data_IF_387533434854
#
_entry.id   IF_387533434854
#
_cell.length_a   1.000
_cell.length_b   1.000
_cell.length_c   1.000
_cell.angle_alpha   90.00
_cell.angle_beta   90.00
_cell.angle_gamma   90.00
#
_symmetry.space_group_name_H-M   'P 1'
#
loop_
_entity.id
_entity.type
_entity.pdbx_description
1 polymer ?
#
# COMPACT_ATOMS: atom_id res chain seq x y z
N UNK A 1 15.16 10.59 11.61
CA UNK A 1 16.28 10.23 10.61
C UNK A 1 16.89 10.10 11.17
N UNK A 2 18.23 9.12 10.93
CA UNK A 2 19.59 8.61 11.45
C UNK A 2 20.49 9.66 10.79
N UNK A 3 21.34 9.82 11.08
CA UNK A 3 22.64 10.84 10.78
C UNK A 3 23.35 10.15 9.35
N UNK A 4 23.20 8.84 9.41
CA UNK A 4 23.67 7.85 8.53
C UNK A 4 22.67 8.54 7.26
N UNK A 5 21.41 8.29 7.39
CA UNK A 5 20.51 7.96 6.35
C UNK A 5 20.35 9.44 5.77
N UNK A 6 20.63 10.71 6.70
CA UNK A 6 21.00 12.09 5.84
C UNK A 6 21.84 12.27 5.22
N UNK A 7 23.11 11.48 5.42
CA UNK A 7 24.40 11.52 4.85
C UNK A 7 24.26 10.45 3.18
N UNK A 8 23.67 9.77 3.21
CA UNK A 8 23.39 8.70 1.93
C UNK A 8 22.13 9.90 1.28
N UNK A 9 21.44 10.23 1.70
CA UNK A 9 20.72 11.05 0.66
C UNK A 9 21.05 12.18 0.03
N UNK A 10 21.77 13.19 1.15
CA UNK A 10 22.84 14.31 0.30
C UNK A 10 23.83 13.98 -0.47
N UNK A 11 24.55 13.11 0.02
CA UNK A 11 25.71 12.17 -1.47
C UNK A 11 24.78 11.40 -2.48
N UNK A 12 23.19 11.09 -2.36
CA UNK A 12 22.52 10.71 -3.54
C UNK A 12 22.45 11.83 -4.81
N UNK A 13 21.95 13.02 -3.57
CA UNK A 13 21.68 14.23 -4.37
C UNK A 13 22.75 14.75 -5.14
N UNK A 14 24.07 15.11 -4.57
CA UNK A 14 24.86 15.29 -4.86
C UNK A 14 25.37 14.65 -5.93
N UNK A 15 25.34 13.20 -5.98
CA UNK A 15 25.96 12.58 -7.45
C UNK A 15 25.55 12.65 -8.44
N UNK A 16 23.80 13.24 -8.19
CA UNK A 16 22.67 12.82 -9.37
C UNK A 16 22.18 14.21 -9.65
N UNK A 17 23.28 15.37 -9.51
CA UNK A 17 23.05 16.81 -9.65
C UNK A 17 22.35 16.78 -10.94
N UNK A 18 23.18 16.34 -11.73
CA UNK A 18 22.85 16.96 -13.02
C UNK A 18 21.83 16.55 -13.87
N UNK A 19 21.28 14.84 -13.41
CA UNK A 19 20.18 14.52 -13.91
C UNK A 19 18.73 15.16 -13.18
N UNK A 20 19.12 15.34 -11.66
CA UNK A 20 17.82 16.53 -11.21
C UNK A 20 17.98 17.53 -11.55
N UNK A 21 18.84 18.30 -12.20
CA UNK A 21 18.70 19.52 -13.24
C UNK A 21 17.83 19.56 -14.28
N UNK A 22 18.19 18.22 -15.31
CA UNK A 22 17.86 18.01 -16.35
C UNK A 22 16.17 18.05 -16.04
N UNK A 23 16.21 17.10 -15.18
CA UNK A 23 14.72 16.60 -15.00
C UNK A 23 13.48 17.86 -14.28
N UNK A 24 14.49 18.64 -13.24
CA UNK A 24 13.55 20.07 -13.53
C UNK A 24 13.23 20.87 -14.55
N UNK A 25 14.08 21.03 -15.42
CA UNK A 25 13.65 21.37 -16.87
C UNK A 25 12.56 20.40 -17.68
N UNK A 26 12.73 19.21 -18.05
CA UNK A 26 11.23 18.27 -18.31
C UNK A 26 9.75 19.17 -17.72
N UNK A 27 10.21 19.09 -16.24
CA UNK A 27 9.32 19.70 -15.38
C UNK A 27 8.44 20.45 -16.20
N UNK A 28 9.64 21.89 -16.08
CA UNK A 28 9.07 23.55 -16.88
C UNK A 28 8.59 22.88 -17.94
N UNK A 29 8.57 22.22 -18.76
CA UNK A 29 7.66 21.62 -20.44
C UNK A 29 6.82 20.61 -20.07
N UNK A 30 6.10 20.33 -19.28
CA UNK A 30 5.50 19.32 -19.23
C UNK A 30 3.57 19.77 -19.53
N UNK A 31 3.19 19.45 -19.97
CA UNK A 31 1.62 19.13 -20.65
C UNK A 31 0.74 19.21 -19.61
N UNK A 32 0.55 20.18 -19.31
CA UNK A 32 -0.90 20.36 -17.98
C UNK A 32 -1.79 20.13 -18.29
N UNK A 33 -2.54 19.56 -19.12
CA UNK A 33 -3.52 19.06 -19.70
C UNK A 33 -3.95 17.78 -19.53
N UNK A 34 -2.65 17.02 -20.04
CA UNK A 34 -2.43 15.82 -19.09
C UNK A 34 -1.66 15.35 -17.87
N UNK A 35 -1.75 16.68 -17.40
CA UNK A 35 -1.35 16.16 -15.73
C UNK A 35 -2.68 16.34 -15.00
N UNK A 36 -3.44 17.06 -15.73
CA UNK A 36 -4.63 17.24 -14.85
C UNK A 36 -5.75 15.95 -15.28
N UNK A 37 -5.46 15.31 -16.23
CA UNK A 37 -5.93 13.97 -16.62
C UNK A 37 -5.55 13.16 -14.64
N UNK A 38 -4.51 13.35 -13.97
CA UNK A 38 -3.91 12.49 -13.24
C UNK A 38 -4.88 12.85 -11.48
N UNK A 39 -5.81 13.62 -11.55
CA UNK A 39 -6.58 14.47 -10.55
C UNK A 39 -7.83 13.26 -11.09
N UNK A 40 -8.33 12.89 -11.44
CA UNK A 40 -9.31 11.76 -11.93
C UNK A 40 -8.97 10.21 -11.45
N UNK A 41 -7.98 10.12 -12.40
CA UNK A 41 -7.40 8.87 -11.99
C UNK A 41 -6.96 8.70 -10.77
N UNK A 42 -6.55 9.55 -9.63
CA UNK A 42 -5.94 9.57 -8.56
C UNK A 42 -7.09 9.46 -7.54
N UNK A 43 -8.43 10.31 -7.64
CA UNK A 43 -9.60 10.06 -7.40
C UNK A 43 -10.19 8.27 -7.34
N UNK A 44 -10.08 7.75 -8.63
CA UNK A 44 -10.24 6.50 -8.97
C UNK A 44 -9.84 5.50 -8.32
N UNK A 45 -8.52 5.69 -8.14
CA UNK A 45 -7.70 5.05 -7.23
C UNK A 45 -7.51 4.99 -5.66
N UNK A 46 -7.98 5.93 -4.84
CA UNK A 46 -8.38 6.18 -3.74
C UNK A 46 -9.55 5.73 -3.67
N UNK A 47 -10.88 5.53 -4.18
CA UNK A 47 -11.66 4.84 -4.02
C UNK A 47 -11.48 3.52 -4.68
N UNK A 48 -11.34 2.72 -5.59
CA UNK A 48 -10.80 1.33 -5.64
C UNK A 48 -10.34 0.61 -4.19
N UNK A 49 -9.28 1.73 -3.75
CA UNK A 49 -8.56 1.24 -2.86
C UNK A 49 -9.52 1.38 -1.76
N UNK A 50 -10.26 1.81 -1.49
CA UNK A 50 -11.41 1.94 -0.20
C UNK A 50 -12.15 0.97 -0.69
N UNK A 51 -12.86 0.34 -1.65
CA UNK A 51 -14.00 -0.48 -2.08
C UNK A 51 -12.98 -1.82 -2.15
N UNK A 52 -11.93 -2.50 -2.03
CA UNK A 52 -11.32 -3.34 -1.51
C UNK A 52 -11.85 -3.63 -0.14
N UNK A 53 -11.75 -2.71 0.38
CA UNK A 53 -12.37 -3.06 2.05
C UNK A 53 -13.55 -3.42 1.95
N UNK A 54 -14.02 -2.39 2.16
CA UNK A 54 -15.75 -1.98 2.05
C UNK A 54 -16.74 -2.80 1.02
N UNK A 55 -15.97 -3.29 -0.15
CA UNK A 55 -17.03 -4.10 -0.88
C UNK A 55 -17.31 -5.37 -0.10
N UNK A 56 -16.44 -5.96 0.67
CA UNK A 56 -16.45 -7.13 1.51
C UNK A 56 -17.22 -7.32 2.88
N UNK A 57 -16.58 -6.04 3.27
CA UNK A 57 -17.82 -5.57 4.71
C UNK A 57 -19.05 -5.39 4.39
N UNK A 58 -19.79 -5.04 3.14
CA UNK A 58 -21.05 -4.38 2.43
C UNK A 58 -21.35 -5.90 2.41
N UNK A 59 -20.99 -6.89 1.85
CA UNK A 59 -21.58 -8.43 1.15
C UNK A 59 -21.50 -9.12 2.25
N UNK A 60 -21.10 -8.99 3.87
CA UNK A 60 -20.92 -9.11 5.45
C UNK A 60 -22.09 -8.86 6.15
N UNK A 61 -22.70 -7.36 5.34
CA UNK A 61 -23.65 -7.13 5.90
C UNK A 61 -23.52 -5.95 7.36
N UNK A 62 -21.89 -6.04 7.53
CA UNK A 62 -21.61 -5.12 8.49
C UNK A 62 -21.25 -4.30 8.65
N UNK A 63 -21.06 -3.31 7.56
CA UNK A 63 -21.31 -2.06 7.55
C UNK A 63 -22.78 -1.27 6.88
N UNK A 64 -23.23 -1.72 6.72
CA UNK A 64 -25.59 -1.46 6.14
C UNK A 64 -25.58 0.21 6.73
N UNK A 65 -25.29 0.17 8.05
CA UNK A 65 -25.53 1.43 8.55
C UNK A 65 -24.35 2.72 8.49
N UNK A 66 -23.38 2.40 7.36
CA UNK A 66 -22.34 3.44 7.43
C UNK A 66 -22.41 4.13 6.10
N UNK A 67 -22.25 5.49 5.82
CA UNK A 67 -22.97 5.96 4.47
C UNK A 67 -21.60 5.45 3.58
N UNK A 68 -21.97 5.28 2.29
CA UNK A 68 -20.53 5.82 1.04
C UNK A 68 -19.57 6.57 1.02
N UNK A 69 -19.70 7.65 1.31
CA UNK A 69 -19.27 8.86 1.69
C UNK A 69 -18.04 8.39 2.86
N UNK A 70 -18.89 7.94 3.84
CA UNK A 70 -17.92 8.02 5.28
C UNK A 70 -17.33 6.76 4.43
N UNK A 71 -17.50 5.38 4.44
CA UNK A 71 -16.30 5.15 3.51
C UNK A 71 -15.07 5.05 2.85
N UNK A 72 -15.74 6.09 1.92
CA UNK A 72 -14.31 7.37 0.91
C UNK A 72 -13.73 7.96 1.77
N UNK A 73 -14.13 8.35 2.81
CA UNK A 73 -13.60 9.64 3.97
C UNK A 73 -12.52 8.74 4.52
N UNK A 74 -13.11 7.54 5.42
CA UNK A 74 -11.98 6.02 6.06
C UNK A 74 -10.95 6.01 4.92
N UNK A 75 -11.20 5.84 3.40
CA UNK A 75 -9.85 5.23 2.69
C UNK A 75 -9.23 6.65 2.62
N UNK A 76 -9.40 7.44 2.11
CA UNK A 76 -8.86 8.83 2.29
C UNK A 76 -7.88 8.80 3.45
N UNK A 77 -8.49 8.95 4.79
CA UNK A 77 -7.92 9.03 5.95
C UNK A 77 -6.63 7.73 6.25
N UNK A 78 -7.02 7.18 5.89
CA UNK A 78 -6.20 5.78 5.65
C UNK A 78 -4.76 5.80 4.94
N UNK A 79 -4.88 6.28 3.36
CA UNK A 79 -4.08 6.62 2.67
C UNK A 79 -3.11 7.75 3.32
N UNK A 80 -4.14 8.87 3.67
CA UNK A 80 -2.99 9.79 4.54
C UNK A 80 -2.20 9.18 5.69
N UNK A 81 -2.64 8.10 6.40
CA UNK A 81 -1.78 7.27 8.09
C UNK A 81 -1.00 6.78 7.03
N UNK A 82 -0.66 6.01 6.04
CA UNK A 82 0.42 5.36 5.31
C UNK A 82 1.61 6.20 5.12
N UNK A 83 0.58 7.43 4.78
CA UNK A 83 2.06 8.29 3.95
C UNK A 83 2.63 9.08 4.87
N UNK A 84 2.63 9.38 6.07
CA UNK A 84 2.48 10.37 6.57
C UNK A 84 3.58 9.46 8.19
N UNK A 85 3.20 8.11 8.40
CA UNK A 85 3.68 7.33 9.75
C UNK A 85 4.88 6.60 8.78
N UNK A 86 6.26 6.31 9.43
CA UNK A 86 6.61 5.10 9.28
C UNK A 86 6.60 3.43 9.60
N UNK A 87 5.74 2.62 8.41
CA UNK A 87 5.46 1.48 9.68
C UNK A 87 5.16 0.73 8.52
N UNK A 88 5.30 0.54 7.13
CA UNK A 88 5.06 -0.26 5.80
C UNK A 88 3.70 -0.42 6.06
N UNK A 89 3.04 0.40 6.51
CA UNK A 89 1.34 -0.34 6.18
C UNK A 89 0.53 -0.32 7.47
N UNK A 90 1.60 -0.87 8.46
CA UNK A 90 0.90 -1.14 9.64
C UNK A 90 0.23 -0.03 10.13
N UNK A 91 0.11 1.44 10.20
CA UNK A 91 -0.54 2.65 10.96
C UNK A 91 -1.37 2.56 10.25
N UNK A 92 -1.83 2.64 9.07
CA UNK A 92 -3.14 2.72 8.05
C UNK A 92 -3.65 1.43 8.68
N UNK A 93 -3.02 0.58 8.94
CA UNK A 93 -3.70 -0.87 9.44
C UNK A 93 -4.50 -0.64 10.75
N UNK A 94 -3.82 -0.24 11.91
CA UNK A 94 -4.46 0.48 12.84
C UNK A 94 -5.30 0.93 13.18
N UNK A 95 -4.81 2.23 12.45
CA UNK A 95 -5.98 3.69 12.10
C UNK A 95 -7.35 3.26 11.93
N UNK A 96 -7.58 2.24 10.39
CA UNK A 96 -8.74 1.78 10.09
C UNK A 96 -9.77 0.60 10.82
N UNK A 97 -8.74 -0.01 11.56
CA UNK A 97 -9.30 -0.73 12.77
C UNK A 97 -10.07 -0.04 13.88
N UNK A 98 -8.97 1.11 14.64
CA UNK A 98 -9.35 1.86 15.51
C UNK A 98 -11.10 2.61 14.75
N UNK A 99 -10.83 3.12 13.44
CA UNK A 99 -11.77 3.94 13.09
C UNK A 99 -13.53 3.22 12.85
N UNK A 100 -12.41 1.97 12.28
CA UNK A 100 -14.68 0.69 12.46
C UNK A 100 -14.39 0.52 13.53
N UNK A 101 -13.49 0.03 14.71
CA UNK A 101 -14.33 -0.47 15.97
C UNK A 101 -15.34 0.67 16.44
N UNK A 102 -14.89 1.89 15.91
CA UNK A 102 -15.84 3.18 16.92
C UNK A 102 -17.64 3.45 15.94
N UNK A 103 -17.19 2.41 14.87
CA UNK A 103 -18.60 2.64 14.08
C UNK A 103 -19.05 0.94 14.38
N UNK A 104 -18.49 -0.08 15.57
CA UNK A 104 -19.46 -1.09 15.80
C UNK A 104 -19.01 -2.45 14.90
N UNK A 105 -17.87 -1.82 14.23
CA UNK A 105 -16.86 -3.52 13.53
C UNK A 105 -16.15 -3.66 14.33
N UNK A 106 -15.94 -5.13 14.65
CA UNK A 106 -14.89 -5.66 15.64
C UNK A 106 -13.42 -5.47 14.38
N UNK A 107 -12.68 -5.17 15.45
CA UNK A 107 -11.01 -4.85 15.10
C UNK A 107 -10.52 -6.08 14.74
N UNK A 108 -11.04 -7.46 14.69
CA UNK A 108 -10.55 -8.34 14.10
C UNK A 108 -11.30 -8.47 12.64
N UNK A 109 -12.45 -8.34 12.48
CA UNK A 109 -13.23 -8.33 11.29
C UNK A 109 -12.67 -7.05 10.18
N UNK A 110 -12.36 -6.06 10.71
CA UNK A 110 -11.51 -5.08 9.86
C UNK A 110 -10.40 -5.12 9.56
N UNK A 111 -9.83 -6.03 10.31
CA UNK A 111 -8.00 -6.04 10.24
C UNK A 111 -8.12 -7.61 8.99
N UNK A 112 -9.19 -8.34 9.08
CA UNK A 112 -9.33 -9.17 7.96
C UNK A 112 -9.61 -8.84 6.64
N UNK A 113 -10.76 -7.32 6.66
CA UNK A 113 -10.77 -7.04 5.29
C UNK A 113 -9.47 -6.20 4.83
N UNK A 114 -8.68 -6.08 5.92
CA UNK A 114 -7.58 -5.34 5.41
C UNK A 114 -6.39 -6.55 4.36
N UNK A 115 -6.44 -7.44 5.12
CA UNK A 115 -5.53 -8.65 4.64
C UNK A 115 -6.20 -9.10 2.75
N UNK A 116 -7.84 -8.99 2.61
CA UNK A 116 -8.08 -9.55 1.93
C UNK A 116 -8.03 -8.20 0.44
N UNK A 117 -7.49 -7.23 1.10
CA UNK A 117 -7.10 -6.02 0.42
C UNK A 117 -5.78 -5.99 -0.32
N UNK A 118 -4.93 -6.48 0.97
CA UNK A 118 -3.52 -6.96 0.17
C UNK A 118 -3.36 -7.98 -0.53
N UNK A 119 -4.22 -9.31 0.13
CA UNK A 119 -4.43 -10.58 -1.22
C UNK A 119 -5.22 -9.97 -2.42
N UNK A 120 -5.80 -9.50 -3.02
CA UNK A 120 -6.87 -8.54 -3.94
C UNK A 120 -5.57 -7.84 -4.65
N UNK A 121 -5.12 -7.11 -3.92
CA UNK A 121 -4.10 -6.12 -4.84
C UNK A 121 -2.67 -7.28 -5.31
N UNK A 122 -2.52 -8.05 -4.50
CA UNK A 122 -1.58 -8.88 -5.23
C UNK A 122 -1.73 -10.04 -6.02
N UNK A 123 -2.87 -10.23 -6.39
CA UNK A 123 -3.64 -11.40 -7.09
C UNK A 123 -4.00 -10.42 -8.60
N UNK A 124 -4.18 -8.90 -8.71
CA UNK A 124 -3.98 -7.55 -9.21
C UNK A 124 -3.05 -7.56 -10.05
N UNK A 125 -1.62 -6.99 -8.75
CA UNK A 125 -0.64 -7.54 -9.52
C UNK A 125 -0.20 -8.02 -10.54
N UNK A 126 -0.34 -9.61 -9.95
CA UNK A 126 0.24 -10.85 -10.92
C UNK A 126 -0.29 -10.90 -12.07
N UNK A 127 -2.23 -10.56 -12.34
CA UNK A 127 -3.11 -10.18 -13.61
C UNK A 127 -2.08 -9.00 -14.45
N UNK A 128 -1.45 -8.07 -14.17
CA UNK A 128 -1.04 -7.14 -14.87
C UNK A 128 0.33 -7.39 -15.19
N UNK A 129 0.76 -8.33 -14.15
CA UNK A 129 2.58 -9.10 -15.05
C UNK A 129 2.50 -9.75 -15.90
N UNK A 130 1.28 -10.71 -15.78
CA UNK A 130 1.01 -11.65 -17.07
C UNK A 130 0.67 -10.53 -18.18
N UNK A 131 -0.33 -9.67 -17.82
CA UNK A 131 -0.22 -8.67 -19.53
C UNK A 131 0.97 -8.08 -19.60
N UNK A 132 1.74 -7.38 -18.80
CA UNK A 132 3.35 -6.96 -18.86
C UNK A 132 4.10 -7.92 -19.77
N UNK A 133 4.17 -9.34 -19.43
CA UNK A 133 5.10 -10.12 -19.69
C UNK A 133 4.42 -10.51 -21.44
N UNK A 134 2.81 -10.96 -21.61
CA UNK A 134 2.70 -11.05 -23.21
C UNK A 134 2.58 -9.50 -23.82
N UNK A 135 2.76 -8.24 -23.39
CA UNK A 135 3.23 -6.76 -24.28
C UNK A 135 4.40 -7.38 -24.82
N UNK A 136 5.48 -7.40 -23.78
CA UNK A 136 7.22 -7.64 -24.09
C UNK A 136 7.44 -8.50 -25.10
N UNK A 137 6.39 -9.98 -24.77
CA UNK A 137 6.36 -11.05 -25.87
C UNK A 137 6.36 -10.72 -27.55
N UNK A 138 5.13 -9.59 -27.65
CA UNK A 138 4.66 -9.39 -28.92
C UNK A 138 5.67 -8.19 -29.59
N UNK A 139 6.19 -7.28 -28.72
CA UNK A 139 7.51 -6.10 -28.85
C UNK A 139 8.77 -6.61 -29.36
N UNK A 140 9.19 -8.34 -28.90
CA UNK A 140 10.06 -8.86 -29.29
C UNK A 140 11.67 -8.16 -28.79
N UNK A 141 11.00 -6.83 -27.56
CA UNK A 141 12.20 -6.46 -26.43
C UNK A 141 12.30 -7.06 -25.40
N UNK A 142 12.69 -8.49 -25.58
CA UNK A 142 12.80 -9.06 -23.89
C UNK A 142 14.16 -9.23 -23.67
N UNK A 143 14.51 -8.21 -22.43
CA UNK A 143 15.62 -8.35 -22.05
C UNK A 143 15.33 -9.05 -20.67
N UNK A 144 16.90 -9.81 -20.71
CA UNK A 144 16.87 -11.41 -19.31
C UNK A 144 16.38 -10.57 -18.51
N UNK A 145 16.62 -9.18 -17.64
CA UNK A 145 17.05 -8.54 -16.35
C UNK A 145 15.02 -8.36 -16.39
N UNK A 146 14.56 -7.94 -17.53
CA UNK A 146 12.87 -7.87 -17.36
C UNK A 146 12.28 -8.83 -16.90
N UNK A 147 12.71 -10.24 -17.34
CA UNK A 147 12.08 -11.34 -17.48
C UNK A 147 12.61 -12.23 -15.71
N UNK A 148 13.72 -11.66 -15.69
CA UNK A 148 14.14 -12.60 -14.20
C UNK A 148 13.66 -11.76 -13.30
N UNK A 149 13.10 -9.76 -12.86
CA UNK A 149 12.84 -9.29 -12.37
C UNK A 149 11.15 -9.90 -12.11
N UNK A 150 10.43 -9.72 -13.40
CA UNK A 150 9.14 -10.27 -13.38
C UNK A 150 8.97 -11.29 -12.98
N UNK A 151 9.72 -12.53 -13.68
CA UNK A 151 9.87 -14.24 -12.73
C UNK A 151 9.91 -14.25 -10.97
N UNK A 152 11.07 -13.74 -10.44
CA UNK A 152 11.64 -12.72 -9.09
C UNK A 152 9.65 -12.62 -8.33
N UNK A 153 9.27 -11.33 -9.11
CA UNK A 153 8.31 -10.85 -8.56
C UNK A 153 7.05 -11.50 -8.38
N UNK A 154 7.02 -12.43 -8.94
CA UNK A 154 5.99 -13.72 -9.32
C UNK A 154 6.42 -14.48 -7.94
N UNK A 155 7.09 -14.74 -8.07
CA UNK A 155 7.47 -15.76 -6.81
C UNK A 155 7.53 -15.59 -5.34
N UNK A 156 7.61 -13.78 -5.33
CA UNK A 156 7.69 -13.44 -3.89
C UNK A 156 5.95 -13.47 -4.32
N UNK A 157 5.09 -12.77 -5.03
CA UNK A 157 3.57 -12.34 -5.00
C UNK A 157 2.92 -13.66 -4.42
N UNK A 158 3.63 -15.05 -5.09
CA UNK A 158 2.64 -16.05 -4.79
C UNK A 158 3.04 -16.52 -3.27
N UNK A 159 4.39 -16.49 -3.14
CA UNK A 159 4.71 -16.75 -1.67
C UNK A 159 4.03 -15.95 -0.22
N UNK A 160 4.11 -14.54 -0.30
CA UNK A 160 3.35 -13.75 -0.09
C UNK A 160 1.71 -14.29 0.29
N UNK A 161 0.84 -14.52 -0.73
CA UNK A 161 -0.29 -15.19 -0.84
C UNK A 161 -0.56 -16.10 -0.24
N UNK A 162 0.28 -17.07 -0.44
CA UNK A 162 0.35 -18.46 -0.30
C UNK A 162 0.13 -18.52 1.47
N UNK A 163 1.46 -17.90 1.81
CA UNK A 163 2.25 -17.91 3.13
C UNK A 163 0.62 -16.98 3.99
N UNK A 164 -0.26 -16.14 3.54
CA UNK A 164 -1.06 -15.80 4.40
C UNK A 164 -2.47 -16.95 3.82
N UNK A 165 -2.39 -17.37 3.46
CA UNK A 165 -3.57 -18.34 2.87
C UNK A 165 -3.08 -19.55 3.67
N UNK A 166 -1.84 -20.21 3.67
CA UNK A 166 -1.71 -20.62 4.91
C UNK A 166 -1.82 -20.55 6.64
N UNK A 167 -1.27 -19.35 6.43
CA UNK A 167 -1.38 -18.95 7.99
C UNK A 167 -3.04 -18.96 8.59
N UNK A 168 -3.70 -18.23 7.79
CA UNK A 168 -4.66 -18.37 8.04
C UNK A 168 -6.11 -19.68 8.31
N UNK A 169 -5.70 -20.86 7.10
CA UNK A 169 -6.35 -21.89 7.18
C UNK A 169 -5.78 -22.85 8.36
N UNK A 170 -5.66 -22.41 9.21
CA UNK A 170 -5.64 -23.55 10.70
C UNK A 170 -5.73 -22.64 11.54
N UNK A 171 -6.63 -22.68 12.70
CA UNK A 171 -6.59 -22.29 13.42
C UNK A 171 -5.81 -22.89 15.02
N UNK A 172 -4.74 -23.61 14.64
CA UNK A 172 -3.82 -24.24 15.61
C UNK A 172 -2.63 -22.93 15.03
N UNK A 173 -2.24 -22.78 13.77
CA UNK A 173 -1.05 -22.10 13.14
C UNK A 173 -1.53 -19.96 13.83
N UNK A 174 -2.70 -19.83 13.57
CA UNK A 174 -3.28 -18.73 14.12
C UNK A 174 -2.94 -18.63 15.25
N UNK A 175 -3.45 -19.23 16.42
CA UNK A 175 -2.92 -19.21 17.49
C UNK A 175 -1.62 -19.32 18.30
N UNK A 176 -0.58 -20.30 17.50
CA UNK A 176 0.57 -20.57 17.65
C UNK A 176 1.18 -18.65 17.18
N UNK A 177 0.51 -18.15 15.96
CA UNK A 177 1.28 -16.93 15.86
C UNK A 177 1.15 -15.85 16.25
N UNK A 178 -0.45 -15.76 17.06
CA UNK A 178 -1.07 -15.20 18.16
C UNK A 178 -0.14 -14.95 19.23
N UNK A 179 0.25 -15.86 19.57
CA UNK A 179 1.44 -16.50 21.09
C UNK A 179 2.71 -15.99 20.89
N UNK A 180 3.04 -15.76 19.23
CA UNK A 180 4.40 -15.59 18.95
C UNK A 180 4.49 -13.72 18.69
N UNK A 181 3.74 -13.45 18.03
CA UNK A 181 3.08 -11.40 18.02
C UNK A 181 3.31 -11.44 19.63
N UNK A 182 2.24 -12.05 20.41
CA UNK A 182 2.13 -11.51 21.38
C UNK A 182 3.55 -11.10 22.51
N UNK A 183 4.18 -11.78 22.34
CA UNK A 183 5.47 -12.49 23.06
C UNK A 183 6.76 -11.27 22.56
N UNK A 184 6.57 -11.16 20.96
CA UNK A 184 7.30 -10.23 20.01
C UNK A 184 7.25 -8.84 20.81
N UNK A 185 5.97 -8.19 20.82
CA UNK A 185 5.31 -7.35 20.79
C UNK A 185 5.48 -6.51 22.61
N UNK A 186 5.28 -7.71 23.52
CA UNK A 186 5.90 -7.33 24.62
C UNK A 186 7.40 -7.81 25.35
N UNK A 187 7.93 -8.11 24.36
CA UNK A 187 9.69 -8.11 24.43
C UNK A 187 9.73 -6.68 23.54
N UNK A 188 9.62 -6.05 22.47
CA UNK A 188 9.66 -5.04 22.21
C UNK A 188 9.47 -3.40 23.29
N UNK A 189 8.08 -3.66 23.44
CA UNK A 189 8.04 -2.94 24.78
C UNK A 189 8.30 -3.27 26.32
N UNK A 190 8.89 -4.00 26.45
CA UNK A 190 9.57 -4.18 28.06
C UNK A 190 10.97 -3.88 27.60
N UNK A 191 11.59 -3.87 26.39
CA UNK A 191 12.84 -3.04 25.96
C UNK A 191 12.86 -1.67 26.06
N UNK A 192 12.25 -1.16 24.80
CA UNK A 192 11.43 0.42 25.00
C UNK A 192 11.20 1.00 26.00
N UNK A 193 10.82 0.52 27.04
CA UNK A 193 10.26 1.17 28.61
C UNK A 193 11.39 0.58 29.70
N UNK A 194 12.37 0.08 29.20
CA UNK A 194 12.97 -0.18 30.47
C UNK A 194 12.67 -1.07 31.62
N UNK A 195 11.83 -2.19 30.81
CA UNK A 195 11.41 -2.70 31.82
C UNK A 195 9.84 -2.22 33.16
N UNK A 196 9.93 -0.94 32.54
CA UNK A 196 8.59 -0.67 33.57
C UNK A 196 7.34 -1.08 33.16
N UNK A 197 7.01 -1.42 31.50
CA UNK A 197 5.46 -2.14 31.47
C UNK A 197 5.85 -3.60 31.15
N UNK A 198 5.79 -4.72 31.70
CA UNK A 198 5.77 -6.13 31.76
C UNK A 198 5.23 -6.63 30.98
N UNK A 199 3.96 -6.45 30.70
CA UNK A 199 3.17 -7.13 29.59
C UNK A 199 1.78 -5.71 28.96
N UNK A 200 1.82 -5.28 28.06
CA UNK A 200 0.86 -4.35 27.37
C UNK A 200 -0.06 -5.33 26.64
N UNK A 201 0.03 -6.47 26.31
CA UNK A 201 -0.86 -7.44 25.40
C UNK A 201 -1.26 -8.23 26.61
N UNK A 202 -2.74 -8.71 26.92
CA UNK A 202 -2.81 -10.32 27.65
C UNK A 202 -3.47 -11.17 26.25
N UNK A 203 -2.82 -12.21 26.46
CA UNK A 203 -2.68 -13.59 25.49
C UNK A 203 -4.32 -13.93 25.20
N UNK A 204 -5.28 -13.78 25.42
CA UNK A 204 -6.85 -13.99 26.09
C UNK A 204 -7.35 -13.05 24.77
N UNK A 205 -7.14 -11.74 24.55
CA UNK A 205 -7.68 -10.95 23.66
C UNK A 205 -7.14 -10.76 22.16
N UNK A 206 -6.00 -11.53 22.24
CA UNK A 206 -5.31 -11.81 21.10
C UNK A 206 -5.17 -12.50 20.68
N UNK A 207 -5.97 -13.85 21.53
CA UNK A 207 -6.13 -15.51 21.20
C UNK A 207 -7.37 -15.03 20.30
N UNK A 208 -8.40 -14.95 20.96
CA UNK A 208 -10.11 -14.23 20.71
C UNK A 208 -10.01 -13.50 19.12
N UNK A 209 -8.97 -12.62 18.92
CA UNK A 209 -8.57 -11.70 17.76
C UNK A 209 -8.07 -12.59 16.59
N UNK A 210 -7.42 -13.38 16.66
CA UNK A 210 -7.05 -14.03 15.95
C UNK A 210 -7.80 -15.41 15.58
N UNK A 211 -9.04 -15.59 16.56
CA UNK A 211 -9.71 -16.89 16.47
C UNK A 211 -10.60 -16.44 15.72
N UNK A 212 -11.16 -15.15 15.83
CA UNK A 212 -12.58 -14.21 15.23
C UNK A 212 -11.81 -14.27 13.55
N UNK A 213 -10.65 -14.02 13.26
CA UNK A 213 -10.31 -13.76 11.82
C UNK A 213 -9.65 -15.11 11.29
N UNK A 214 -9.51 -16.21 11.83
CA UNK A 214 -9.68 -17.29 11.26
C UNK A 214 -11.25 -18.04 10.98
N UNK A 215 -12.17 -17.58 11.74
CA UNK A 215 -13.66 -17.72 11.48
C UNK A 215 -14.35 -17.33 10.26
N UNK A 216 -13.29 -15.70 9.83
CA UNK A 216 -14.05 -15.04 9.00
C UNK A 216 -13.17 -15.51 7.32
N UNK A 217 -11.84 -16.46 7.70
CA UNK A 217 -11.03 -16.75 6.72
C UNK A 217 -12.15 -18.20 6.29
N UNK A 218 -12.85 -19.02 7.30
CA UNK A 218 -13.32 -20.19 6.84
C UNK A 218 -14.36 -19.60 6.19
N UNK A 219 -15.34 -18.70 6.31
CA UNK A 219 -16.35 -18.46 6.31
C UNK A 219 -16.45 -17.80 4.65
N UNK A 220 -15.16 -16.85 4.29
CA UNK A 220 -14.56 -16.78 3.03
C UNK A 220 -14.52 -17.60 2.33
N UNK A 221 -13.55 -18.97 2.49
CA UNK A 221 -12.98 -20.35 1.91
C UNK A 221 -14.97 -20.57 1.13
N UNK A 222 -15.73 -21.05 2.17
CA UNK A 222 -17.08 -21.11 1.91
C UNK A 222 -17.56 -20.16 0.26
N UNK A 223 -17.54 -19.12 0.76
CA UNK A 223 -18.40 -18.11 0.47
C UNK A 223 -17.24 -17.53 -0.60
N UNK A 224 -16.52 -18.11 -1.27
CA UNK A 224 -15.86 -17.01 -2.95
C UNK A 224 -15.68 -16.36 -3.55
N UNK A 225 -17.09 -16.20 -3.74
CA UNK A 225 -18.18 -15.08 -4.29
C UNK A 225 -17.42 -13.49 -3.38
N UNK A 226 -17.36 -13.75 -2.46
CA UNK A 226 -16.86 -12.39 -1.25
C UNK A 226 -16.08 -11.75 -2.22
N UNK A 227 -15.06 -12.27 -3.18
CA UNK A 227 -13.80 -11.92 -3.23
C UNK A 227 -14.07 -11.15 -4.46
N UNK A 228 -15.04 -11.69 -5.33
CA UNK A 228 -15.44 -11.17 -6.68
C UNK A 228 -14.97 -9.44 -6.60
N UNK A 229 -15.88 -8.79 -5.71
CA UNK A 229 -15.74 -7.23 -5.86
C UNK A 229 -14.87 -6.48 -5.45
N UNK A 230 -14.47 -7.26 -4.78
CA UNK A 230 -12.15 -6.90 -4.17
C UNK A 230 -11.62 -6.89 -5.19
N UNK A 231 -11.62 -8.02 -5.67
CA UNK A 231 -10.45 -8.34 -6.76
C UNK A 231 -10.66 -7.76 -8.34
N UNK A 232 -12.07 -7.06 -8.15
CA UNK A 232 -12.10 -6.56 -9.73
C UNK A 232 -12.29 -4.78 -8.94
N UNK A 233 -12.50 -4.44 -8.03
CA UNK A 233 -11.73 -2.88 -7.38
C UNK A 233 -10.11 -3.40 -7.26
N UNK A 234 -9.51 -4.61 -6.89
CA UNK A 234 -8.07 -4.39 -6.88
C UNK A 234 -7.33 -4.39 -8.30
N UNK A 235 -7.85 -4.89 -9.41
CA UNK A 235 -7.40 -4.54 -10.76
C UNK A 235 -7.78 -3.07 -11.35
N UNK A 236 -8.86 -2.33 -10.77
CA UNK A 236 -8.70 -1.12 -10.98
C UNK A 236 -8.45 0.04 -10.33
N UNK A 237 -7.91 -0.67 -9.55
CA UNK A 237 -7.05 0.21 -8.28
C UNK A 237 -5.27 0.15 -9.27
N UNK A 238 -4.89 -1.19 -9.58
CA UNK A 238 -3.77 -1.83 -10.07
C UNK A 238 -3.58 -1.11 -11.86
N UNK A 239 -4.17 -0.89 -12.54
CA UNK A 239 -4.46 -0.44 -13.41
C UNK A 239 -4.29 1.16 -13.71
N UNK A 240 -5.74 1.98 -12.62
CA UNK A 240 -5.44 3.68 -12.84
C UNK A 240 -3.80 3.77 -12.01
N UNK A 241 -3.29 3.31 -11.22
CA UNK A 241 -2.39 3.54 -10.41
C UNK A 241 -0.85 3.57 -11.25
N UNK A 242 -0.65 2.38 -12.06
CA UNK A 242 0.00 2.51 -13.33
C UNK A 242 -0.31 3.10 -14.26
N UNK A 243 -1.88 3.47 -14.79
CA UNK A 243 -1.95 4.65 -15.73
C UNK A 243 -1.63 6.01 -15.19
N UNK A 244 -1.44 6.53 -13.77
CA UNK A 244 -0.53 7.65 -13.74
C UNK A 244 0.13 8.21 -14.24
N UNK A 245 1.22 6.80 -14.01
CA UNK A 245 3.10 6.66 -14.31
C UNK A 245 2.47 7.09 -16.21
N UNK A 246 1.91 6.44 -16.73
CA UNK A 246 2.29 6.29 -17.89
C UNK A 246 1.94 7.95 -18.78
N UNK A 247 1.05 8.00 -18.23
CA UNK A 247 0.22 9.58 -18.06
C UNK A 247 1.32 11.13 -18.03
N UNK A 248 2.11 10.71 -16.81
CA UNK A 248 3.20 11.34 -16.05
C UNK A 248 4.35 11.74 -16.89
N UNK A 249 4.34 10.00 -17.91
CA UNK A 249 5.73 10.34 -18.86
C UNK A 249 5.34 10.74 -20.38
N UNK A 250 4.54 10.69 -20.78
CA UNK A 250 3.43 11.42 -21.48
C UNK A 250 3.18 13.09 -21.73
N UNK A 251 3.10 13.28 -20.22
CA UNK A 251 2.83 14.69 -20.06
C UNK A 251 4.05 15.97 -20.04
N UNK A 252 5.33 14.63 -20.07
CA UNK A 252 6.88 15.32 -20.33
C UNK A 252 7.36 14.86 -21.82
N UNK A 253 6.63 14.55 -22.84
CA UNK A 253 6.56 14.33 -23.86
C UNK A 253 7.31 12.92 -24.71
N UNK A 254 7.45 12.26 -23.36
CA UNK A 254 8.16 11.10 -23.60
C UNK A 254 6.84 9.56 -23.10
N UNK A 255 7.70 8.43 -24.29
CA UNK A 255 6.31 7.62 -24.39
C UNK A 255 7.53 6.02 -23.60
N UNK A 256 7.22 5.77 -22.82
CA UNK A 256 7.92 4.88 -22.11
C UNK A 256 7.16 3.30 -21.88
N UNK A 257 7.82 2.23 -22.68
CA UNK A 257 6.70 0.70 -22.38
C UNK A 257 6.10 0.61 -21.46
N UNK A 258 4.63 0.20 -21.25
CA UNK A 258 3.71 0.43 -20.02
C UNK A 258 3.93 -1.48 -19.72
N UNK A 259 4.51 -2.31 -20.10
CA UNK A 259 5.26 -3.57 -19.22
C UNK A 259 6.31 -3.03 -18.37
N UNK A 260 6.95 -2.08 -18.89
CA UNK A 260 8.66 -1.79 -17.90
C UNK A 260 7.81 -1.07 -17.17
N UNK A 261 6.58 -0.12 -17.19
CA UNK A 261 6.09 0.54 -16.01
C UNK A 261 5.60 -0.70 -14.97
N UNK A 262 5.07 -1.14 -15.69
CA UNK A 262 4.07 -2.06 -14.62
C UNK A 262 5.38 -3.25 -13.84
N UNK A 263 6.05 -3.77 -14.73
CA UNK A 263 7.41 -4.64 -13.73
C UNK A 263 8.00 -3.60 -12.83
N UNK A 264 8.29 -2.73 -12.98
CA UNK A 264 9.25 -1.62 -12.14
C UNK A 264 8.23 -1.01 -11.03
N UNK A 265 7.04 -0.92 -11.37
CA UNK A 265 5.80 -0.43 -10.44
C UNK A 265 5.41 -1.82 -9.33
N UNK A 266 5.79 -2.83 -9.68
CA UNK A 266 5.63 -4.14 -8.90
C UNK A 266 6.63 -3.85 -7.55
N UNK A 267 8.03 -4.51 -8.13
CA UNK A 267 9.64 -4.48 -7.93
C UNK A 267 9.77 -3.39 -6.87
N UNK A 268 9.17 -2.34 -7.16
CA UNK A 268 9.31 -0.64 -6.25
C UNK A 268 8.31 -0.98 -5.01
N UNK A 269 6.61 -1.12 -5.55
CA UNK A 269 5.51 -1.32 -4.78
C UNK A 269 6.45 -2.43 -3.68
N UNK A 270 6.61 -4.04 -3.87
CA UNK A 270 6.99 -4.76 -2.99
C UNK A 270 8.37 -4.58 -1.56
N UNK A 271 9.32 -3.68 -2.47
CA UNK A 271 10.24 -3.55 -1.93
C UNK A 271 9.92 -2.36 -0.79
N UNK A 272 8.80 -1.34 -1.44
CA UNK A 272 8.36 -0.15 0.08
C UNK A 272 7.65 -1.12 0.90
N UNK A 273 7.06 -2.15 0.86
CA UNK A 273 6.56 -2.87 1.94
C UNK A 273 7.45 -2.46 3.18
N UNK A 274 8.59 -3.31 2.55
CA UNK A 274 9.96 -3.86 3.98
C UNK A 274 10.44 -2.24 4.11
N UNK A 275 10.33 -0.93 3.88
CA UNK A 275 10.80 0.04 4.28
C UNK A 275 10.17 0.70 5.29
N UNK A 276 10.78 1.16 6.09
CA UNK A 276 10.46 2.16 7.48
C UNK A 276 10.52 3.26 6.93
N UNK A 277 10.10 3.78 5.97
CA UNK A 277 10.04 5.10 5.77
C UNK A 277 8.06 5.49 5.00
N UNK A 278 7.71 7.24 5.63
CA UNK A 278 6.65 7.34 5.43
C UNK A 278 6.24 6.93 3.80
N UNK A 279 5.47 6.33 3.90
CA UNK A 279 4.60 5.96 2.40
C UNK A 279 5.68 5.06 1.54
N UNK A 280 6.62 4.51 1.98
CA UNK A 280 7.94 3.64 1.18
C UNK A 280 8.79 5.21 0.60
N UNK A 281 8.63 6.00 0.93
CA UNK A 281 9.06 7.60 0.01
C UNK A 281 10.87 7.05 0.54
N UNK A 282 11.66 7.84 -0.88
CA UNK A 282 12.92 7.41 -1.52
C UNK A 282 12.95 6.02 -1.67
N UNK A 283 12.55 5.22 -1.10
CA UNK A 283 13.10 3.83 -1.51
C UNK A 283 12.24 3.20 -2.82
N UNK A 284 10.49 3.84 -3.11
CA UNK A 284 9.90 3.02 -3.95
C UNK A 284 10.30 4.24 -4.96
N UNK A 285 10.79 5.34 -5.39
CA UNK A 285 11.15 6.10 -6.22
C UNK A 285 12.74 5.35 -6.67
N UNK A 286 13.64 5.14 -5.81
CA UNK A 286 15.06 4.97 -5.99
C UNK A 286 14.90 3.43 -6.49
N UNK A 287 14.21 2.73 -6.29
CA UNK A 287 13.85 1.39 -7.10
C UNK A 287 13.79 1.29 -8.23
N UNK A 288 12.65 2.55 -8.66
CA UNK A 288 11.80 2.85 -10.13
C UNK A 288 12.60 3.36 -11.02
N UNK A 289 13.33 4.13 -10.42
CA UNK A 289 14.18 4.98 -11.19
C UNK A 289 15.38 3.86 -11.95
N UNK A 290 15.90 3.16 -10.88
CA UNK A 290 17.05 2.43 -11.27
C UNK A 290 16.44 0.99 -11.93
N UNK A 291 15.30 1.07 -11.78
CA UNK A 291 14.52 -0.07 -12.70
C UNK A 291 14.27 0.57 -14.41
N UNK A 292 13.93 1.02 -14.37
CA UNK A 292 13.20 2.13 -15.43
C UNK A 292 15.16 2.83 -16.19
N UNK A 293 16.35 3.08 -15.90
CA UNK A 293 17.48 3.38 -16.34
C UNK A 293 18.00 1.90 -16.82
N UNK A 294 17.69 0.96 -15.57
CA UNK A 294 18.28 -0.71 -16.58
C UNK A 294 17.41 -1.04 -17.62
N UNK A 295 16.28 -0.56 -17.98
CA UNK A 295 15.72 -0.97 -19.20
C UNK A 295 15.62 -0.13 -20.33
N UNK A 296 16.43 0.84 -19.82
CA UNK A 296 17.15 2.23 -21.21
C UNK A 296 15.84 3.71 -20.87
N UNK A 297 15.46 3.71 -20.21
CA UNK A 297 14.96 4.98 -19.76
C UNK A 297 16.34 6.07 -19.78
N UNK A 298 15.80 7.03 -19.96
CA UNK A 298 17.08 8.13 -19.89
C UNK A 298 17.06 8.37 -18.43
N UNK A 299 17.95 8.62 -17.43
CA UNK A 299 17.93 8.49 -16.02
C UNK A 299 17.08 9.82 -15.93
N UNK A 300 17.22 11.08 -16.53
CA UNK A 300 16.77 12.25 -15.74
C UNK A 300 15.47 12.11 -16.39
N UNK A 301 14.72 12.02 -17.01
CA UNK A 301 13.28 11.34 -17.75
C UNK A 301 13.08 10.47 -16.85
N UNK A 302 13.53 9.23 -16.25
CA UNK A 302 13.03 8.52 -15.08
C UNK A 302 12.41 9.23 -13.67
N UNK A 303 13.94 10.18 -13.22
CA UNK A 303 13.79 10.93 -11.96
C UNK A 303 12.21 12.07 -12.47
N UNK A 304 12.01 12.53 -13.46
CA UNK A 304 11.00 13.82 -13.84
C UNK A 304 9.74 12.79 -13.35
N UNK A 305 9.56 11.83 -14.45
CA UNK A 305 8.63 11.09 -14.60
C UNK A 305 7.77 10.29 -13.03
N UNK A 306 9.02 9.85 -12.25
CA UNK A 306 8.51 8.96 -11.20
C UNK A 306 8.37 10.20 -10.05
N UNK A 307 9.37 11.54 -9.78
CA UNK A 307 9.16 12.27 -8.76
C UNK A 307 7.74 13.35 -9.66
N UNK A 308 7.07 13.48 -10.72
CA UNK A 308 6.14 14.13 -11.05
C UNK A 308 4.99 13.64 -10.57
N UNK A 309 4.87 12.21 -10.95
CA UNK A 309 3.54 11.48 -10.47
C UNK A 309 3.69 11.14 -9.03
N UNK A 310 4.56 10.96 -7.85
CA UNK A 310 4.77 11.03 -6.39
C UNK A 310 4.29 12.53 -6.16
N UNK A 311 4.83 13.53 -6.66
CA UNK A 311 4.36 15.07 -6.13
C UNK A 311 2.56 15.68 -5.97
N UNK A 312 2.11 14.75 -7.19
CA UNK A 312 1.08 14.62 -7.09
C UNK A 312 0.19 13.71 -6.64
N UNK A 313 0.63 12.79 -6.30
CA UNK A 313 0.00 11.36 -5.77
C UNK A 313 -0.21 12.07 -4.40
N UNK A 314 0.85 12.78 -3.74
CA UNK A 314 1.14 13.22 -1.91
C UNK A 314 0.41 14.55 -1.61
N UNK A 315 0.33 14.95 -2.82
CA UNK A 315 -0.44 16.27 -2.60
C UNK A 315 -1.85 16.28 -2.50
N UNK A 316 -2.31 15.16 -3.45
CA UNK A 316 -3.91 14.99 -3.15
C UNK A 316 -4.32 14.40 -2.01
N UNK A 317 -3.07 13.21 -1.50
CA UNK A 317 -3.03 12.44 -0.44
C UNK A 317 -3.33 13.43 0.79
N UNK A 318 -2.10 14.15 0.96
CA UNK A 318 -2.23 15.50 2.22
C UNK A 318 -3.60 16.12 2.24
N UNK A 319 -4.00 17.26 0.70
CA UNK A 319 -4.85 18.05 0.49
C UNK A 319 -6.40 17.02 1.32
N UNK A 320 -6.96 16.15 0.44
CA UNK A 320 -8.03 15.83 0.29
C UNK A 320 -8.18 14.33 1.81
N UNK A 321 -6.92 13.92 2.25
CA UNK A 321 -6.94 12.96 3.67
C UNK A 321 -7.01 14.29 4.80
N UNK A 322 -6.04 14.70 5.01
CA UNK A 322 -6.04 15.64 6.04
C UNK A 322 -7.47 16.34 6.40
N UNK A 323 -7.62 17.01 5.86
CA UNK A 323 -9.07 17.69 6.08
C UNK A 323 -9.97 16.40 6.94
N UNK A 324 -9.85 15.26 6.24
CA UNK A 324 -10.64 14.06 6.78
C UNK A 324 -10.12 13.93 8.08
N UNK A 325 -8.88 13.48 8.25
CA UNK A 325 -8.33 12.88 9.11
C UNK A 325 -8.46 13.91 10.65
N UNK A 326 -8.09 15.37 10.26
CA UNK A 326 -8.63 16.11 11.54
C UNK A 326 -9.90 16.27 12.15
N UNK A 327 -11.00 15.91 10.88
CA UNK A 327 -12.15 16.16 11.01
C UNK A 327 -12.64 14.62 11.78
N UNK A 328 -12.37 13.67 11.87
CA UNK A 328 -12.58 12.43 12.33
C UNK A 328 -11.94 12.04 13.99
N UNK A 329 -10.69 13.12 13.88
CA UNK A 329 -9.82 13.08 15.22
C UNK A 329 -11.03 14.08 16.57
N UNK A 330 -11.22 15.03 15.73
CA UNK A 330 -12.32 16.11 16.28
C UNK A 330 -13.56 15.09 16.86
N UNK A 331 -14.17 13.92 15.94
CA UNK A 331 -15.72 13.67 16.18
C UNK A 331 -15.24 12.42 16.80
N UNK A 332 -14.75 11.68 17.07
CA UNK A 332 -14.04 10.28 17.44
C UNK A 332 -13.30 10.43 18.75
N UNK A 333 -12.23 11.39 19.02
CA UNK A 333 -11.31 11.56 19.86
C UNK A 333 -9.80 10.69 19.34
N UNK A 334 -9.19 10.75 20.18
CA UNK A 334 -7.48 10.02 19.51
C UNK A 334 -7.48 8.82 19.60
N UNK A 335 -6.89 7.77 19.06
CA UNK A 335 -6.73 6.37 19.39
C UNK A 335 -6.58 6.19 20.49
N UNK A 336 -5.48 6.92 21.14
CA UNK A 336 -4.98 6.69 22.15
C UNK A 336 -5.59 7.21 23.69
N UNK A 337 -6.69 7.58 23.31
CA UNK A 337 -7.29 8.28 24.27
C UNK A 337 -8.46 6.68 24.83
N UNK A 338 -8.56 5.89 24.38
CA UNK A 338 -9.73 4.66 24.35
C UNK A 338 -8.70 3.63 25.43
N UNK A 339 -7.14 3.70 25.64
CA UNK A 339 -6.47 2.57 26.28
C UNK A 339 -7.14 3.39 27.65
N UNK A 340 -7.04 4.19 27.78
CA UNK A 340 -7.55 4.20 29.64
C UNK A 340 -9.17 4.10 29.93
N UNK A 341 -9.46 3.67 29.20
CA UNK A 341 -11.15 3.70 29.75
C UNK A 341 -10.79 1.64 29.82
N UNK A 342 -10.10 0.78 29.11
CA UNK A 342 -10.29 -0.23 29.13
C UNK A 342 -9.12 -0.99 30.48
N UNK A 343 -9.00 -0.86 31.59
CA UNK A 343 -8.41 -1.16 32.50
C UNK A 343 -9.62 -1.68 33.54
#
# INVERSE_FOLDING_TARGET
MSVVTLAVLVLIVFLSRAELVRAWELLGRANIWLLMLLLPFQIIVYFAGGEMIFAYLRDKKLIGHISRFEQTRIALELNLVNHIFPSGGVSGISYTTWRMHKLGVSSARSTFAQVIRYVTGFLSLMVLLIVAVLILSIDGQVNRYIVTSSFLLVLVVLALTFGLIFMFSSRKRMHNTAVRVSRLINAVVRWATLGKIKRLLVSTKIEAFFAEMHDDFVELSEHRRLLIKPLVWGAIYAIFDVLMFIVAFWALGVSVNPAVLIIGYGVAGLASLVAFTPGGAGVYEAIMIVFLSMTGVAPDVAIAGIVLTRVILLTGTIVFGYMFYQHALIKYGRPDDDDNTAV
#
